data_IF_194738272048
#
_entry.id   IF_194738272048
#
_cell.length_a   1.000
_cell.length_b   1.000
_cell.length_c   1.000
_cell.angle_alpha   90.00
_cell.angle_beta   90.00
_cell.angle_gamma   90.00
#
_symmetry.space_group_name_H-M   'P 1'
#
loop_
_entity.id
_entity.type
_entity.pdbx_description
1 polymer ?
#
# COMPACT_ATOMS: atom_id res chain seq x y z
N UNK A 1 9.55 14.87 -8.44
CA UNK A 1 8.73 13.82 -8.15
C UNK A 1 9.11 13.77 -6.29
N UNK A 2 8.39 13.74 -4.72
CA UNK A 2 8.76 13.30 -3.31
C UNK A 2 8.30 12.03 -3.28
N UNK A 3 8.88 11.40 -2.70
CA UNK A 3 8.96 10.13 -1.95
C UNK A 3 8.87 10.35 -0.44
N UNK A 4 8.14 9.69 0.45
CA UNK A 4 8.82 9.81 1.54
C UNK A 4 8.26 8.15 2.55
N UNK A 5 9.26 7.37 2.58
CA UNK A 5 8.70 6.25 3.75
C UNK A 5 9.04 6.08 5.02
N UNK A 6 8.06 5.54 5.52
CA UNK A 6 8.07 5.56 6.86
C UNK A 6 7.53 4.14 7.78
N UNK A 7 9.05 3.80 7.92
CA UNK A 7 8.84 2.55 8.60
C UNK A 7 9.95 2.29 8.99
N UNK A 8 9.61 1.49 10.79
CA UNK A 8 10.45 1.17 12.24
C UNK A 8 10.84 2.39 12.62
N UNK A 9 10.05 3.32 13.06
CA UNK A 9 10.12 5.06 13.71
C UNK A 9 11.01 6.06 12.85
N UNK A 10 11.72 5.76 11.54
CA UNK A 10 12.66 6.58 10.58
C UNK A 10 11.71 7.15 10.10
N UNK A 11 11.85 8.50 9.48
CA UNK A 11 11.75 9.10 8.65
C UNK A 11 12.86 9.78 7.23
N UNK A 12 12.61 9.13 6.04
CA UNK A 12 13.26 9.29 5.14
C UNK A 12 12.54 10.09 4.22
N UNK A 13 12.99 11.02 3.65
CA UNK A 13 12.14 11.66 2.05
C UNK A 13 13.29 12.31 0.97
N UNK A 14 13.10 11.58 0.28
CA UNK A 14 13.73 12.09 -1.56
C UNK A 14 12.84 13.00 -2.42
N UNK A 15 13.36 14.34 -2.53
CA UNK A 15 13.18 15.04 -3.60
C UNK A 15 14.14 15.10 -4.79
N UNK A 16 13.18 14.69 -5.87
CA UNK A 16 14.16 15.19 -6.97
C UNK A 16 13.19 15.49 -8.23
N UNK A 17 13.49 16.30 -8.90
CA UNK A 17 13.38 17.51 -9.84
C UNK A 17 14.17 17.13 -10.78
N UNK A 18 13.57 17.50 -12.04
CA UNK A 18 14.06 16.61 -13.54
C UNK A 18 12.98 17.23 -14.79
N UNK A 19 13.84 17.25 -15.55
CA UNK A 19 12.69 17.81 -17.02
C UNK A 19 12.19 16.84 -18.09
N UNK A 20 11.12 16.53 -18.45
CA UNK A 20 10.26 15.47 -19.46
C UNK A 20 9.53 16.22 -20.37
N UNK A 21 9.75 15.32 -21.77
CA UNK A 21 8.77 15.75 -22.72
C UNK A 21 7.19 15.99 -21.89
N UNK A 22 6.61 16.88 -21.85
CA UNK A 22 4.91 16.70 -21.58
C UNK A 22 3.79 15.77 -22.15
N UNK A 23 4.25 15.00 -22.87
CA UNK A 23 3.83 13.41 -23.03
C UNK A 23 4.38 12.11 -22.21
N UNK A 24 5.15 12.24 -21.61
CA UNK A 24 5.95 11.43 -20.77
C UNK A 24 5.74 11.92 -19.37
N UNK A 25 5.12 13.24 -19.06
CA UNK A 25 5.22 13.47 -17.54
C UNK A 25 3.69 12.78 -17.19
N UNK A 26 3.37 12.15 -16.22
CA UNK A 26 2.47 11.85 -15.49
C UNK A 26 1.88 11.95 -13.92
N UNK A 27 1.85 13.55 -13.34
CA UNK A 27 1.13 13.30 -12.08
C UNK A 27 0.32 12.42 -11.24
N UNK A 28 0.72 11.85 -10.32
CA UNK A 28 0.26 10.67 -9.35
C UNK A 28 0.41 10.85 -8.19
N UNK A 29 -0.33 10.51 -7.78
CA UNK A 29 -0.16 9.93 -6.13
C UNK A 29 -0.49 8.45 -5.44
N UNK A 30 0.33 8.10 -5.13
CA UNK A 30 0.49 6.71 -3.83
C UNK A 30 0.61 6.66 -2.74
N UNK A 31 -0.22 5.96 -2.08
CA UNK A 31 0.06 5.99 -0.39
C UNK A 31 -0.27 4.00 -0.44
N UNK A 32 0.30 3.19 0.35
CA UNK A 32 0.79 2.53 0.23
C UNK A 32 0.49 2.50 1.82
N UNK A 33 0.00 0.92 3.20
CA UNK A 33 0.15 1.09 4.25
C UNK A 33 0.74 0.19 4.65
N UNK A 34 1.72 -0.33 5.95
CA UNK A 34 2.00 -1.78 5.99
C UNK A 34 1.85 -2.09 7.69
N UNK A 35 0.77 -1.42 8.17
CA UNK A 35 0.94 -1.58 9.52
C UNK A 35 1.52 -0.73 10.76
N UNK A 36 1.44 -0.69 11.91
CA UNK A 36 1.37 0.19 13.10
C UNK A 36 2.07 1.90 12.45
N UNK A 37 1.29 1.89 11.61
CA UNK A 37 1.74 3.74 11.52
C UNK A 37 3.04 3.66 10.42
N UNK A 38 3.48 2.21 9.73
CA UNK A 38 4.01 2.61 8.82
C UNK A 38 3.56 2.63 7.26
N UNK A 39 3.81 3.56 6.29
CA UNK A 39 3.16 3.94 4.70
C UNK A 39 4.39 3.93 4.47
N UNK A 40 4.42 4.04 2.60
CA UNK A 40 5.21 4.54 1.52
C UNK A 40 4.63 5.43 1.32
N UNK A 41 4.86 6.48 0.63
CA UNK A 41 3.96 7.64 -0.08
C UNK A 41 4.67 8.05 -0.74
N UNK A 42 4.40 8.71 -2.05
CA UNK A 42 4.59 9.31 -3.23
C UNK A 42 4.01 9.96 -4.12
N UNK A 43 4.44 11.03 -4.50
CA UNK A 43 3.83 12.20 -5.28
C UNK A 43 4.35 12.80 -6.25
N UNK A 44 3.87 12.81 -7.76
CA UNK A 44 4.49 13.22 -8.45
C UNK A 44 3.61 14.43 -9.35
N UNK A 45 4.43 15.56 -9.88
CA UNK A 45 3.73 16.45 -10.33
C UNK A 45 4.36 16.83 -11.38
N UNK A 46 3.93 17.42 -12.69
CA UNK A 46 3.97 17.59 -14.00
C UNK A 46 3.65 18.97 -13.78
N UNK A 47 4.38 19.83 -14.27
CA UNK A 47 4.30 21.47 -14.78
C UNK A 47 5.30 22.02 -15.34
N UNK A 48 4.57 23.27 -15.83
CA UNK A 48 5.54 23.79 -17.02
C UNK A 48 5.93 24.79 -16.79
N UNK A 49 6.82 25.58 -16.98
CA UNK A 49 7.58 27.04 -16.82
C UNK A 49 7.19 27.45 -15.13
N UNK A 50 6.08 28.70 -14.75
CA UNK A 50 6.33 28.80 -13.42
C UNK A 50 6.06 28.30 -12.40
N UNK A 51 4.55 27.53 -13.41
CA UNK A 51 4.02 26.24 -12.17
C UNK A 51 4.71 25.39 -11.70
N UNK A 52 6.03 25.42 -12.05
CA UNK A 52 7.03 24.85 -11.54
C UNK A 52 7.67 24.92 -10.20
N UNK A 53 7.35 26.44 -10.04
CA UNK A 53 8.55 27.36 -8.56
C UNK A 53 7.26 27.24 -7.52
N UNK A 54 5.95 26.26 -7.60
CA UNK A 54 5.04 25.93 -6.60
C UNK A 54 5.56 24.54 -5.62
N UNK A 55 5.94 24.76 -4.56
CA UNK A 55 6.42 23.47 -3.29
C UNK A 55 5.40 22.58 -3.17
N UNK A 56 4.05 22.99 -3.20
CA UNK A 56 2.62 22.07 -2.75
C UNK A 56 2.53 21.05 -3.71
N UNK A 57 3.24 19.81 -3.48
CA UNK A 57 3.01 18.59 -4.12
C UNK A 57 1.76 18.49 -3.50
N UNK A 58 0.59 17.89 -4.14
CA UNK A 58 -0.65 17.37 -3.81
C UNK A 58 -0.39 15.27 -3.06
N UNK A 59 0.35 16.17 -1.90
CA UNK A 59 0.62 14.65 -0.95
C UNK A 59 -0.77 13.83 -0.54
N UNK A 60 -1.49 12.42 -1.15
CA UNK A 60 -2.70 12.39 -0.71
C UNK A 60 -2.68 11.60 0.82
N UNK A 61 -3.87 12.24 1.68
CA UNK A 61 -3.73 12.53 3.11
C UNK A 61 -3.34 10.99 3.40
N UNK A 62 -3.05 11.19 5.06
CA UNK A 62 -2.55 10.25 5.81
C UNK A 62 -3.93 9.81 6.66
N UNK A 63 -5.07 9.02 6.25
CA UNK A 63 -5.64 8.41 7.59
C UNK A 63 -5.44 7.11 8.15
N UNK A 64 -4.66 7.21 9.35
CA UNK A 64 -4.44 5.85 10.11
C UNK A 64 -5.73 5.07 10.78
N UNK A 65 -6.82 5.47 10.82
CA UNK A 65 -7.59 4.78 11.67
C UNK A 65 -8.09 3.68 10.79
N UNK A 66 -8.36 2.66 11.51
CA UNK A 66 -8.72 1.42 11.09
C UNK A 66 -10.16 1.02 10.49
N UNK A 67 -10.21 0.44 9.35
CA UNK A 67 -11.18 0.79 8.46
C UNK A 67 -12.19 -0.92 8.60
N UNK A 68 -11.33 -1.84 9.46
CA UNK A 68 -11.63 -3.00 9.59
C UNK A 68 -11.49 -4.20 8.49
N UNK A 69 -10.31 -3.13 7.28
CA UNK A 69 -10.33 -4.82 6.30
C UNK A 69 -8.81 -5.09 6.65
N UNK A 70 -8.25 -6.04 5.80
CA UNK A 70 -6.94 -6.83 6.07
C UNK A 70 -6.27 -6.97 5.20
N UNK A 71 -4.90 -6.98 5.28
CA UNK A 71 -4.03 -7.08 4.17
C UNK A 71 -3.07 -7.96 4.60
N UNK A 72 -2.09 -8.99 3.99
CA UNK A 72 -1.01 -9.52 4.32
C UNK A 72 0.01 -7.72 3.86
N UNK A 73 1.25 -7.84 5.22
CA UNK A 73 1.96 -6.57 4.65
C UNK A 73 3.19 -6.91 5.15
N UNK A 74 4.44 -6.44 4.67
CA UNK A 74 5.70 -6.53 4.35
C UNK A 74 6.68 -5.52 4.04
N UNK A 75 8.05 -5.47 4.29
CA UNK A 75 8.82 -3.97 3.87
C UNK A 75 10.15 -4.40 3.63
N UNK A 76 11.10 -5.15 2.87
CA UNK A 76 12.64 -4.85 3.24
C UNK A 76 13.46 -4.74 1.64
N UNK A 77 14.35 -4.07 1.79
CA UNK A 77 15.38 -4.16 0.59
C UNK A 77 16.68 -4.72 0.26
N UNK A 78 16.09 -6.19 0.64
CA UNK A 78 17.78 -7.21 0.63
C UNK A 78 17.09 -8.70 0.47
N UNK A 79 15.74 -8.62 1.33
CA UNK A 79 14.98 -10.18 1.36
C UNK A 79 14.01 -10.53 1.19
N UNK A 80 13.15 -11.23 0.64
CA UNK A 80 11.81 -11.43 0.99
C UNK A 80 11.07 -11.15 2.37
N UNK A 81 10.45 -10.35 3.26
CA UNK A 81 10.55 -9.88 4.46
C UNK A 81 9.56 -11.26 4.80
N UNK A 82 9.00 -11.20 6.09
CA UNK A 82 8.17 -12.51 7.07
C UNK A 82 6.83 -11.58 6.69
N UNK A 83 5.72 -11.90 6.46
CA UNK A 83 4.82 -11.57 5.79
C UNK A 83 3.74 -11.54 7.17
N UNK A 84 2.92 -10.55 7.78
CA UNK A 84 2.32 -10.08 8.86
C UNK A 84 0.99 -9.97 8.28
N UNK A 85 -0.10 -9.61 8.66
CA UNK A 85 -1.40 -9.78 8.77
C UNK A 85 -1.56 -8.06 9.47
N UNK A 86 -2.10 -7.33 8.65
CA UNK A 86 -1.92 -5.83 9.50
C UNK A 86 -3.48 -5.22 8.82
N UNK A 87 -4.19 -4.08 9.75
CA UNK A 87 -5.10 -3.22 9.66
C UNK A 87 -4.98 -2.76 8.64
N UNK A 88 -5.81 -2.74 7.62
CA UNK A 88 -6.38 -1.65 6.68
C UNK A 88 -6.60 -0.30 7.49
N UNK A 89 -6.42 1.38 6.37
CA UNK A 89 -6.76 1.97 7.23
C UNK A 89 -7.61 3.53 6.51
N UNK A 90 -8.32 4.33 6.87
CA UNK A 90 -8.65 5.12 5.87
C UNK A 90 -9.90 4.55 4.91
N UNK A 91 -9.56 4.79 3.63
CA UNK A 91 -10.37 4.28 2.87
C UNK A 91 -9.49 3.32 1.40
N UNK A 92 -8.55 2.74 2.20
CA UNK A 92 -7.67 1.54 1.77
C UNK A 92 -8.73 0.51 1.51
N UNK A 93 -8.86 -0.20 0.48
CA UNK A 93 -9.74 -1.36 0.06
C UNK A 93 -9.35 -2.97 -0.41
N UNK A 94 -8.18 -2.85 -0.89
CA UNK A 94 -7.57 -3.76 -1.81
C UNK A 94 -6.06 -3.38 -0.90
N UNK A 95 -5.48 -4.94 -1.55
CA UNK A 95 -4.17 -5.50 -1.07
C UNK A 95 -3.02 -5.08 -2.07
N UNK A 96 -2.00 -4.84 -2.12
CA UNK A 96 -0.61 -5.14 -2.69
C UNK A 96 0.22 -5.95 -2.62
N UNK A 97 0.80 -6.55 -3.62
CA UNK A 97 1.95 -7.18 -3.05
C UNK A 97 2.65 -7.05 -4.31
N UNK A 98 4.37 -6.09 -4.55
CA UNK A 98 4.79 -5.89 -5.39
C UNK A 98 6.34 -6.12 -4.35
N UNK A 99 7.36 -6.14 -6.08
CA UNK A 99 8.88 -6.53 -6.14
C UNK A 99 9.42 -5.68 -7.19
N UNK A 100 10.10 -5.39 -6.76
CA UNK A 100 11.14 -4.52 -7.58
C UNK A 100 12.71 -4.10 -7.33
N UNK A 101 13.24 -3.41 -7.87
CA UNK A 101 14.52 -2.83 -7.71
C UNK A 101 14.72 -1.20 -7.06
N UNK A 102 15.66 -0.81 -6.38
CA UNK A 102 15.77 0.51 -6.06
C UNK A 102 16.65 1.56 -7.56
N UNK A 103 16.34 1.78 -7.43
CA UNK A 103 17.33 2.64 -8.83
C UNK A 103 18.26 3.91 -8.27
N UNK A 104 19.61 4.08 -7.72
CA UNK A 104 20.33 3.33 -8.95
C UNK A 104 20.81 2.09 -9.10
N UNK A 105 20.55 1.39 -7.40
CA UNK A 105 21.50 0.58 -6.69
C UNK A 105 20.36 -0.52 -7.37
N UNK A 106 20.97 -1.39 -8.16
CA UNK A 106 19.64 -2.72 -8.74
C UNK A 106 20.08 -3.78 -7.75
N UNK A 107 21.09 -4.14 -7.15
CA UNK A 107 21.19 -4.76 -5.94
C UNK A 107 20.06 -5.09 -4.65
N UNK A 108 19.80 -4.23 -5.05
CA UNK A 108 18.32 -3.60 -3.72
C UNK A 108 16.98 -4.56 -4.30
N UNK A 109 16.87 -5.66 -4.09
CA UNK A 109 15.17 -6.33 -4.26
C UNK A 109 14.86 -4.88 -2.97
N UNK A 110 13.39 -4.76 -3.22
CA UNK A 110 12.44 -4.01 -2.50
C UNK A 110 11.41 -5.42 -2.65
N UNK A 111 10.96 -5.81 -1.71
CA UNK A 111 9.55 -6.20 -1.48
C UNK A 111 8.70 -5.38 -0.53
N UNK A 112 7.48 -5.28 -1.36
CA UNK A 112 6.12 -4.21 -0.42
C UNK A 112 5.28 -4.90 -0.49
N UNK A 113 4.53 -5.28 0.64
CA UNK A 113 2.90 -5.78 0.47
C UNK A 113 2.13 -4.62 1.52
N UNK A 114 0.79 -4.79 1.62
CA UNK A 114 0.72 -3.50 2.10
C UNK A 114 -0.90 -3.49 1.74
N UNK A 115 -1.56 -2.59 2.84
CA UNK A 115 -2.93 -1.65 2.11
C UNK A 115 -2.95 -0.89 0.89
N UNK A 116 -3.57 -1.14 0.28
CA UNK A 116 -3.91 0.60 -0.77
C UNK A 116 -5.68 0.59 -1.15
N UNK A 117 -5.78 1.15 -2.28
CA UNK A 117 -7.09 1.53 -3.04
C UNK A 117 -6.92 0.73 -4.38
N UNK A 118 -8.42 0.79 -4.92
CA UNK A 118 -7.95 0.14 -6.08
C UNK A 118 -7.54 1.64 -7.32
N UNK A 119 -7.93 2.55 -6.97
CA UNK A 119 -7.35 3.21 -7.88
C UNK A 119 -5.52 3.56 -7.73
N UNK A 120 -5.00 3.26 -6.42
CA UNK A 120 -3.97 3.50 -6.85
C UNK A 120 -3.76 2.27 -7.56
N UNK A 121 -3.78 0.72 -7.25
CA UNK A 121 -3.49 -0.69 -8.22
C UNK A 121 -3.34 -0.07 -9.76
N UNK A 122 -4.30 0.69 -10.68
CA UNK A 122 -4.69 1.33 -11.81
C UNK A 122 -3.85 1.53 -11.73
N UNK A 123 -3.07 2.80 -10.99
CA UNK A 123 -2.32 3.84 -11.44
C UNK A 123 -0.97 3.08 -11.49
N UNK A 124 -0.55 2.09 -10.34
CA UNK A 124 0.64 1.41 -10.94
C UNK A 124 0.45 0.46 -11.57
N UNK A 125 -0.40 -0.28 -12.17
CA UNK A 125 -0.80 -1.26 -13.55
C UNK A 125 -0.68 -0.16 -15.00
N UNK A 126 -1.11 0.96 -14.75
CA UNK A 126 -0.60 1.74 -15.86
C UNK A 126 0.50 2.48 -16.15
N UNK A 127 1.56 2.03 -15.24
CA UNK A 127 3.19 2.91 -15.17
C UNK A 127 2.94 4.71 -15.10
N UNK A 128 1.33 4.96 -14.75
CA UNK A 128 1.58 6.27 -14.50
C UNK A 128 2.19 6.87 -13.19
N UNK A 129 2.53 5.77 -11.96
CA UNK A 129 3.46 5.90 -11.08
C UNK A 129 4.20 4.57 -11.03
N UNK A 130 5.47 4.94 -10.28
CA UNK A 130 6.14 3.53 -10.14
C UNK A 130 6.33 3.41 -8.56
N UNK A 131 6.29 3.34 -7.72
CA UNK A 131 7.19 3.13 -6.35
C UNK A 131 8.40 2.70 -6.55
N UNK A 132 9.25 1.92 -7.06
CA UNK A 132 10.30 1.42 -7.34
C UNK A 132 10.63 1.02 -8.33
N UNK A 133 11.37 0.41 -9.60
CA UNK A 133 11.71 0.30 -10.61
C UNK A 133 11.28 -1.45 -10.69
N UNK A 134 9.85 -1.36 -11.33
CA UNK A 134 9.03 -2.69 -10.73
C UNK A 134 8.95 -3.77 -11.37
N UNK A 135 9.39 -4.83 -10.91
CA UNK A 135 9.29 -6.13 -11.88
C UNK A 135 8.12 -6.78 -11.45
N UNK A 136 6.91 -7.06 -10.33
CA UNK A 136 5.63 -7.81 -10.70
C UNK A 136 4.81 -6.52 -9.47
N UNK A 137 3.55 -6.56 -9.89
CA UNK A 137 2.44 -5.97 -9.55
C UNK A 137 1.35 -6.82 -9.43
N UNK A 138 0.89 -7.33 -7.91
CA UNK A 138 -0.35 -7.85 -7.81
C UNK A 138 -0.98 -7.18 -6.83
N UNK A 139 -2.29 -7.34 -7.18
CA UNK A 139 -3.33 -6.16 -6.33
C UNK A 139 -4.82 -7.60 -6.54
N UNK A 140 -5.42 -6.90 -5.36
CA UNK A 140 -6.77 -7.78 -5.00
C UNK A 140 -7.80 -7.25 -4.32
N UNK A 141 -8.73 -7.46 -3.76
CA UNK A 141 -9.92 -7.18 -2.62
C UNK A 141 -9.60 -7.09 -1.12
N UNK A 142 -9.48 -6.44 -0.91
CA UNK A 142 -8.64 -6.45 0.84
C UNK A 142 -10.06 -7.14 1.27
N UNK A 143 -9.45 -8.11 2.47
CA UNK A 143 -10.41 -9.10 3.20
C UNK A 143 -11.32 -8.07 3.85
N UNK A 144 -12.47 -8.93 4.67
CA UNK A 144 -13.42 -8.41 5.59
C UNK A 144 -13.17 -9.42 6.80
N UNK A 145 -13.56 -9.08 7.99
CA UNK A 145 -13.82 -10.42 9.14
C UNK A 145 -15.33 -9.92 8.70
N UNK A 146 -15.79 -11.64 8.09
CA UNK A 146 -17.19 -12.04 8.02
C UNK A 146 -17.48 -12.33 9.82
N UNK A 147 -17.95 -11.06 10.63
CA UNK A 147 -17.96 -12.13 12.04
C UNK A 147 -18.78 -13.33 12.34
N UNK A 148 -19.35 -13.26 11.54
CA UNK A 148 -20.38 -14.85 11.18
C UNK A 148 -19.72 -16.41 11.56
N UNK A 149 -18.22 -16.38 11.73
CA UNK A 149 -17.99 -17.89 11.87
C UNK A 149 -18.28 -18.03 13.42
N UNK A 150 -18.06 -17.33 14.25
CA UNK A 150 -18.40 -16.67 15.47
C UNK A 150 -19.64 -17.42 16.17
N UNK A 151 -20.69 -17.67 15.65
CA UNK A 151 -22.02 -17.71 15.96
C UNK A 151 -22.65 -19.01 15.75
N UNK A 152 -21.82 -19.16 14.51
CA UNK A 152 -22.43 -20.72 13.92
C UNK A 152 -21.84 -21.89 14.79
N UNK A 153 -20.73 -21.74 15.18
CA UNK A 153 -20.57 -23.03 15.80
C UNK A 153 -20.69 -23.15 17.04
N UNK A 154 -21.54 -21.82 17.85
CA UNK A 154 -22.21 -22.21 19.28
C UNK A 154 -23.31 -23.02 18.63
N UNK A 155 -23.89 -22.45 17.61
CA UNK A 155 -25.77 -23.63 17.51
C UNK A 155 -25.30 -25.05 17.04
N UNK A 156 -24.14 -25.31 16.64
CA UNK A 156 -24.32 -26.49 16.46
C UNK A 156 -24.01 -27.50 17.71
N UNK A 157 -22.96 -26.57 18.23
CA UNK A 157 -22.88 -27.48 19.81
C UNK A 157 -23.76 -27.51 20.92
N UNK A 158 -24.45 -26.31 20.80
CA UNK A 158 -25.91 -26.60 21.37
C UNK A 158 -27.30 -27.50 20.57
N UNK A 159 -26.84 -28.01 19.88
CA UNK A 159 -27.95 -28.67 19.11
C UNK A 159 -27.56 -30.02 19.33
N UNK A 160 -26.44 -30.38 19.68
CA UNK A 160 -25.34 -31.82 19.44
C UNK A 160 -25.57 -32.17 21.09
N UNK A 161 -25.84 -31.24 22.02
CA UNK A 161 -25.77 -31.52 23.42
C UNK A 161 -27.44 -32.15 24.10
N UNK A 162 -28.74 -31.43 23.19
CA UNK A 162 -29.65 -32.06 23.45
C UNK A 162 -29.88 -33.16 23.03
N UNK A 163 -28.98 -33.59 21.72
CA UNK A 163 -29.63 -35.07 21.43
C UNK A 163 -28.60 -36.06 22.50
N UNK A 164 -27.84 -35.64 22.91
CA UNK A 164 -27.31 -36.33 23.88
C UNK A 164 -27.67 -37.03 25.24
N UNK A 165 -29.02 -35.77 25.59
CA UNK A 165 -29.58 -35.97 27.18
C UNK A 165 -31.09 -35.97 26.64
N UNK A 166 -31.21 -37.15 25.65
CA UNK A 166 -32.53 -37.35 25.57
C UNK A 166 -32.69 -38.89 24.84
#
# INVERSE_FOLDING_TARGET
MKSSPWAGGKNTSTTEKDCYFSENCTSASVLVTFGQGEFLRKSTLCCSGEDCREDSLPWPPINMTANGKYCPACYSESEPCPVKTVKCTGSENYCLDLAGHKYPDIEKHITLKGCTTESICNTLYSGKANLFDTDTINCWPANQVSQLTGCLLFTLVAHLLMKVLL
#
